data_IF_544658259768
#
_entry.id   IF_544658259768
#
_cell.length_a   1.000
_cell.length_b   1.000
_cell.length_c   1.000
_cell.angle_alpha   90.00
_cell.angle_beta   90.00
_cell.angle_gamma   90.00
#
_symmetry.space_group_name_H-M   'P 1'
#
loop_
_entity.id
_entity.type
_entity.pdbx_description
1 polymer ?
#
# COMPACT_ATOMS: atom_id res chain seq x y z
N UNK A 1 1.56 -14.37 -13.68
CA UNK A 1 0.91 -12.74 -13.65
C UNK A 1 1.48 -12.18 -14.50
N UNK A 2 1.33 -12.32 -16.16
CA UNK A 2 2.13 -11.37 -16.95
C UNK A 2 1.94 -10.49 -16.85
N UNK A 3 0.98 -9.92 -16.49
CA UNK A 3 0.49 -7.92 -16.55
C UNK A 3 1.08 -7.58 -15.70
N UNK A 4 1.69 -8.09 -14.62
CA UNK A 4 1.98 -7.90 -13.85
C UNK A 4 3.92 -7.83 -13.60
N UNK A 5 4.06 -8.28 -14.14
CA UNK A 5 5.62 -8.38 -14.85
C UNK A 5 5.98 -7.36 -16.18
N UNK A 6 4.83 -7.27 -16.98
CA UNK A 6 5.13 -6.25 -18.35
C UNK A 6 4.59 -4.86 -17.94
N UNK A 7 4.37 -4.75 -16.31
CA UNK A 7 3.68 -3.37 -15.79
C UNK A 7 4.82 -2.61 -15.42
N UNK A 8 5.16 -1.24 -15.96
CA UNK A 8 6.62 -0.52 -15.33
C UNK A 8 6.96 -0.25 -14.01
N UNK A 9 8.07 -0.81 -13.83
CA UNK A 9 8.06 -0.58 -12.31
C UNK A 9 8.10 0.47 -11.81
N UNK A 10 8.37 1.64 -12.65
CA UNK A 10 8.72 3.33 -12.53
C UNK A 10 7.62 3.42 -12.25
N UNK A 11 5.87 3.40 -12.78
CA UNK A 11 4.87 3.46 -12.32
C UNK A 11 4.21 3.16 -11.34
N UNK A 12 4.69 1.89 -10.89
CA UNK A 12 4.52 1.12 -10.04
C UNK A 12 4.96 1.59 -8.26
N UNK A 13 6.16 1.85 -8.61
CA UNK A 13 6.94 2.59 -7.27
C UNK A 13 6.40 3.96 -6.88
N UNK A 14 6.34 4.74 -8.09
CA UNK A 14 5.35 5.90 -8.17
C UNK A 14 4.32 5.93 -6.98
N UNK A 15 3.39 5.11 -7.48
CA UNK A 15 1.71 5.40 -7.15
C UNK A 15 1.88 4.43 -5.92
N UNK A 16 3.10 3.57 -5.30
CA UNK A 16 3.06 3.07 -4.15
C UNK A 16 4.03 3.64 -3.06
N UNK A 17 4.81 4.66 -3.40
CA UNK A 17 5.66 5.62 -2.31
C UNK A 17 4.34 6.33 -2.15
N UNK A 18 3.97 7.12 -3.36
CA UNK A 18 3.17 8.21 -2.88
C UNK A 18 1.93 7.90 -2.24
N UNK A 19 1.02 7.18 -2.51
CA UNK A 19 -0.05 6.42 -1.35
C UNK A 19 0.65 5.98 0.25
N UNK A 20 1.94 5.32 0.03
CA UNK A 20 2.53 5.38 1.70
C UNK A 20 2.90 6.26 2.00
N UNK A 21 3.48 7.25 1.74
CA UNK A 21 3.73 8.62 2.22
C UNK A 21 3.55 9.46 2.32
N UNK A 22 2.14 9.74 1.38
CA UNK A 22 1.32 11.30 1.58
C UNK A 22 0.65 11.29 2.53
N UNK A 23 0.10 10.43 3.29
CA UNK A 23 -0.21 11.16 5.12
C UNK A 23 0.60 11.57 5.32
N UNK A 24 1.70 10.69 5.77
CA UNK A 24 3.02 11.67 6.57
C UNK A 24 3.16 13.42 6.21
N UNK A 25 3.26 13.16 5.05
CA UNK A 25 4.06 14.17 4.46
C UNK A 25 3.42 15.76 4.81
N UNK A 26 2.10 15.29 4.90
CA UNK A 26 0.99 16.73 5.02
C UNK A 26 0.78 17.08 6.55
N UNK A 27 0.66 18.82 7.06
CA UNK A 27 0.81 18.81 8.12
C UNK A 27 -0.65 18.25 8.11
N UNK A 28 -1.38 17.87 9.55
CA UNK A 28 -0.36 17.49 10.89
C UNK A 28 0.46 16.32 11.33
N UNK A 29 0.84 15.70 9.97
CA UNK A 29 1.48 14.53 10.41
C UNK A 29 0.90 13.08 10.70
N UNK A 30 -0.18 13.05 10.06
CA UNK A 30 -1.07 11.95 10.59
C UNK A 30 -0.05 10.40 10.56
N UNK A 31 -0.14 9.13 11.50
CA UNK A 31 -0.33 8.46 10.89
C UNK A 31 -0.47 8.05 9.60
N UNK A 32 0.68 7.00 8.89
CA UNK A 32 0.51 6.45 7.39
C UNK A 32 -0.91 5.88 7.75
N UNK A 33 -1.74 5.81 7.14
CA UNK A 33 -3.36 5.12 6.97
C UNK A 33 -2.78 3.66 6.77
N UNK A 34 -2.05 3.06 6.37
CA UNK A 34 -1.85 1.30 6.76
C UNK A 34 -1.64 1.03 7.53
N UNK A 35 -0.50 2.16 7.99
CA UNK A 35 -0.29 1.63 9.96
C UNK A 35 -1.25 1.23 10.85
N UNK A 36 -2.04 2.70 10.75
CA UNK A 36 -3.23 2.96 11.13
C UNK A 36 -3.94 1.75 11.65
N UNK A 37 -4.47 1.53 10.06
CA UNK A 37 -5.58 0.22 9.59
C UNK A 37 -4.51 -1.07 10.06
N UNK A 38 -3.66 -1.37 10.05
CA UNK A 38 -2.99 -2.72 10.60
C UNK A 38 -3.26 -2.39 11.52
N UNK A 39 -2.94 -1.68 12.70
CA UNK A 39 -3.21 -1.53 13.88
C UNK A 39 -5.02 -1.93 14.28
N UNK A 40 -5.95 -1.21 14.12
CA UNK A 40 -7.40 -1.37 14.08
C UNK A 40 -7.32 -2.77 13.41
N UNK A 41 -7.18 -3.42 12.56
CA UNK A 41 -7.56 -5.44 12.46
C UNK A 41 -6.73 -5.66 13.43
N UNK A 42 -5.58 -5.48 13.75
CA UNK A 42 -4.77 -6.34 15.19
C UNK A 42 -5.72 -5.98 15.85
N UNK A 43 -6.33 -5.00 16.38
CA UNK A 43 -6.79 -4.83 17.42
C UNK A 43 -8.66 -4.99 17.56
N UNK A 44 -8.95 -5.28 16.78
CA UNK A 44 -10.69 -5.89 16.07
C UNK A 44 -11.49 -4.87 15.93
N UNK A 45 -10.82 -3.47 15.96
CA UNK A 45 -12.04 -2.04 15.61
C UNK A 45 -11.92 -1.59 13.96
N UNK A 46 -11.04 -2.64 13.27
CA UNK A 46 -11.90 -2.00 12.24
C UNK A 46 -13.18 -2.67 11.23
N UNK A 47 -13.56 -1.76 11.29
CA UNK A 47 -15.05 -2.29 11.19
C UNK A 47 -15.99 -1.26 10.82
N UNK A 48 -15.44 -0.31 9.96
CA UNK A 48 -16.10 0.95 8.83
C UNK A 48 -15.45 1.14 8.02
N UNK A 49 -16.54 0.89 7.07
CA UNK A 49 -16.32 0.06 5.33
C UNK A 49 -15.41 0.91 4.99
N UNK A 50 -14.97 2.56 5.36
CA UNK A 50 -13.98 3.21 4.70
C UNK A 50 -12.39 3.21 5.77
N UNK A 51 -12.65 2.35 6.28
CA UNK A 51 -11.45 1.98 7.24
C UNK A 51 -10.50 0.87 6.30
N UNK A 52 -11.69 -0.09 6.18
CA UNK A 52 -11.24 -1.02 5.22
C UNK A 52 -11.29 -0.70 3.63
N UNK A 53 -11.88 0.49 3.49
CA UNK A 53 -11.45 0.53 1.87
C UNK A 53 -9.71 1.20 1.79
N UNK A 54 -9.54 2.03 2.79
CA UNK A 54 -8.15 2.34 3.23
C UNK A 54 -7.36 1.72 3.22
N UNK A 55 -7.22 0.90 3.98
CA UNK A 55 -6.48 -0.66 4.45
C UNK A 55 -6.08 -1.24 2.66
N UNK A 56 -7.04 -1.48 1.94
CA UNK A 56 -6.94 -2.23 0.78
C UNK A 56 -6.31 -0.97 -0.26
N UNK A 57 -6.59 -0.18 -0.59
CA UNK A 57 -6.65 1.41 -1.19
C UNK A 57 -4.94 1.37 -1.01
N UNK A 58 -3.79 1.52 0.32
CA UNK A 58 -2.73 1.34 0.35
C UNK A 58 -2.18 0.43 0.49
N UNK A 59 -2.95 -0.76 1.23
CA UNK A 59 -2.02 -1.97 1.26
C UNK A 59 -1.76 -2.60 -0.43
N UNK A 60 -2.65 -2.08 -1.39
CA UNK A 60 -2.63 -2.76 -3.06
C UNK A 60 -1.23 -2.69 -3.44
N UNK A 61 -1.26 -1.55 -4.02
CA UNK A 61 0.15 -1.00 -4.46
C UNK A 61 1.45 -1.50 -3.47
N UNK A 62 1.44 -1.37 -2.40
CA UNK A 62 2.98 -1.85 -1.78
C UNK A 62 3.16 -3.36 -1.47
N UNK A 63 2.26 -4.38 -1.73
CA UNK A 63 2.28 -5.72 -1.66
C UNK A 63 2.24 -6.02 -3.54
N UNK A 64 1.53 -5.14 -4.63
CA UNK A 64 1.77 -5.37 -5.70
C UNK A 64 3.23 -5.13 -5.96
N UNK A 65 3.83 -3.98 -5.67
CA UNK A 65 5.56 -3.55 -5.87
C UNK A 65 6.49 -4.76 -5.06
N UNK A 66 6.05 -5.52 -3.69
CA UNK A 66 6.63 -6.13 -3.30
C UNK A 66 6.55 -7.38 -4.07
N UNK A 67 5.57 -7.76 -4.30
CA UNK A 67 5.20 -9.52 -5.11
C UNK A 67 6.13 -8.57 -7.22
N UNK A 68 6.31 -7.88 -7.33
CA UNK A 68 7.27 -7.91 -8.65
C UNK A 68 8.76 -7.52 -8.42
N UNK A 69 8.94 -7.00 -7.22
CA UNK A 69 10.14 -7.28 -7.13
C UNK A 69 11.08 -8.42 -6.38
N UNK A 70 10.41 -9.25 -5.79
CA UNK A 70 10.57 -10.35 -5.63
C UNK A 70 10.42 -11.53 -6.79
N UNK A 71 9.74 -11.36 -8.05
CA UNK A 71 9.67 -12.16 -9.17
C UNK A 71 10.79 -11.34 -10.02
N UNK A 72 11.31 -10.66 -9.96
CA UNK A 72 11.87 -10.04 -11.24
C UNK A 72 14.02 -10.28 -10.17
N UNK A 73 13.71 -10.58 -9.14
CA UNK A 73 15.10 -11.18 -8.22
C UNK A 73 14.90 -13.03 -8.50
N UNK A 74 13.82 -13.25 -8.26
CA UNK A 74 14.04 -15.09 -8.77
C UNK A 74 13.59 -15.60 -10.17
N UNK A 75 13.09 -15.23 -10.73
CA UNK A 75 13.49 -15.45 -11.94
C UNK A 75 14.36 -15.36 -13.08
#
# INVERSE_FOLDING_TARGET
>A
MKWLDNFPLGSLTVVAVMLAIMPAIFPPHPEPHLVEKIGMLLDGTLRNPLDIFDLFLHGTPITLLFIKIVRRIVR
#
